data_IF_949478235498
#
_entry.id   IF_949478235498
#
_cell.length_a   1.000
_cell.length_b   1.000
_cell.length_c   1.000
_cell.angle_alpha   90.00
_cell.angle_beta   90.00
_cell.angle_gamma   90.00
#
_symmetry.space_group_name_H-M   'P 1'
#
loop_
_entity.id
_entity.type
_entity.pdbx_description
1 polymer ?
#
# COMPACT_ATOMS: atom_id res chain seq x y z
N UNK A 1 -16.69 4.08 8.63
CA UNK A 1 -16.24 5.34 9.11
C UNK A 1 -16.63 5.26 10.73
N UNK A 2 -15.81 5.98 11.20
CA UNK A 2 -15.42 6.39 13.15
C UNK A 2 -14.98 7.17 13.08
N UNK A 3 -15.69 8.27 13.46
CA UNK A 3 -14.76 9.01 14.11
C UNK A 3 -14.37 9.17 15.47
N UNK A 4 -13.70 8.86 16.03
CA UNK A 4 -13.22 9.05 18.15
C UNK A 4 -12.14 10.38 18.31
N UNK A 5 -12.53 10.74 19.78
CA UNK A 5 -11.95 11.83 20.23
C UNK A 5 -10.67 11.41 21.29
N UNK A 6 -9.70 11.31 21.65
CA UNK A 6 -9.14 10.68 23.05
C UNK A 6 -9.53 11.65 24.15
N UNK A 7 -9.49 10.83 25.01
CA UNK A 7 -9.83 11.59 26.35
C UNK A 7 -9.08 11.84 27.20
N UNK A 8 -7.48 11.52 26.91
CA UNK A 8 -6.30 11.48 27.57
C UNK A 8 -4.94 12.38 26.99
N UNK A 9 -4.13 11.90 27.43
CA UNK A 9 -3.13 11.97 26.91
C UNK A 9 -1.99 10.56 25.97
N UNK A 10 -1.85 10.72 25.01
CA UNK A 10 -1.68 9.02 24.65
C UNK A 10 -0.11 9.14 23.71
N UNK A 11 0.62 8.21 23.68
CA UNK A 11 1.68 8.12 22.82
C UNK A 11 1.50 6.12 22.41
N UNK A 12 0.97 6.25 21.09
CA UNK A 12 1.01 5.01 20.72
C UNK A 12 1.59 4.62 18.83
N UNK A 13 2.29 3.48 18.43
CA UNK A 13 2.27 3.06 17.20
C UNK A 13 1.18 1.98 16.70
N UNK A 14 0.49 2.60 15.86
CA UNK A 14 -0.34 1.78 14.68
C UNK A 14 -0.42 2.16 13.63
N UNK A 15 -0.14 1.14 12.63
CA UNK A 15 -0.63 0.86 11.50
C UNK A 15 0.67 1.69 10.29
N UNK A 16 1.72 1.33 11.23
CA UNK A 16 3.06 1.86 10.56
C UNK A 16 3.42 3.50 10.94
N UNK A 17 2.39 4.20 11.75
CA UNK A 17 2.90 5.18 12.55
C UNK A 17 2.81 5.42 14.15
N UNK A 18 3.26 6.79 14.26
CA UNK A 18 3.65 6.92 15.56
C UNK A 18 2.41 8.47 15.45
N UNK A 19 2.09 7.76 16.98
CA UNK A 19 0.97 8.88 17.33
C UNK A 19 1.05 9.63 18.88
N UNK A 20 1.29 10.94 19.21
CA UNK A 20 1.35 11.51 20.42
C UNK A 20 0.12 12.88 20.38
N UNK A 21 -1.08 12.09 20.60
CA UNK A 21 -2.54 12.83 20.83
C UNK A 21 -2.55 13.41 22.23
N UNK A 22 -3.56 14.90 22.08
CA UNK A 22 -3.44 15.44 23.70
C UNK A 22 -5.21 15.31 23.78
N UNK A 23 -5.24 14.97 24.66
CA UNK A 23 -6.65 15.40 25.18
C UNK A 23 -7.67 15.79 24.20
N UNK A 24 -8.77 15.77 23.81
CA UNK A 24 -9.52 16.37 22.57
C UNK A 24 -9.33 16.11 21.12
N UNK A 25 -7.90 15.78 20.94
CA UNK A 25 -7.47 15.54 19.39
C UNK A 25 -8.45 14.80 19.26
N UNK A 26 -8.73 14.12 17.40
CA UNK A 26 -10.16 13.54 17.03
C UNK A 26 -9.45 13.29 15.95
N UNK A 27 -10.12 11.68 15.31
CA UNK A 27 -9.30 11.21 14.71
C UNK A 27 -10.37 10.17 13.84
N UNK A 28 -10.11 10.08 12.75
CA UNK A 28 -10.83 9.07 11.59
C UNK A 28 -10.50 7.67 11.42
N UNK A 29 -11.06 6.73 11.74
CA UNK A 29 -10.79 5.71 11.33
C UNK A 29 -12.02 4.80 10.66
N UNK A 30 -11.11 3.90 9.92
CA UNK A 30 -12.21 2.73 9.25
C UNK A 30 -12.49 2.16 10.20
N UNK A 31 -13.80 1.26 10.33
CA UNK A 31 -14.55 0.57 11.18
C UNK A 31 -13.61 -0.83 11.91
N UNK A 32 -13.33 -1.56 11.06
CA UNK A 32 -12.19 -2.95 11.63
C UNK A 32 -10.89 -2.39 11.71
N UNK A 33 -10.52 -1.52 11.17
CA UNK A 33 -9.08 -0.61 11.73
C UNK A 33 -9.46 -0.50 12.94
N UNK A 34 -10.25 0.36 13.52
CA UNK A 34 -10.77 0.77 15.28
C UNK A 34 -10.56 -0.35 15.65
N UNK A 35 -10.83 -2.04 15.34
CA UNK A 35 -11.25 -2.66 16.15
C UNK A 35 -9.81 -3.52 16.33
N UNK A 36 -9.05 -3.64 15.31
CA UNK A 36 -7.65 -4.23 15.24
C UNK A 36 -6.62 -3.18 16.40
N UNK A 37 -7.19 -2.04 17.52
CA UNK A 37 -6.59 -1.42 18.26
C UNK A 37 -6.09 -2.46 19.64
N UNK A 38 -5.23 -2.84 20.28
CA UNK A 38 -5.28 -3.18 21.50
C UNK A 38 -6.63 -2.10 22.60
N UNK A 39 -7.49 -3.32 23.52
CA UNK A 39 -9.23 -3.09 24.16
C UNK A 39 -8.52 -2.17 24.94
N UNK A 40 -7.05 -2.07 25.65
CA UNK A 40 -6.84 -0.83 26.46
C UNK A 40 -6.54 0.47 25.83
N UNK A 41 -5.80 0.64 24.53
CA UNK A 41 -6.29 2.00 23.32
C UNK A 41 -7.38 2.42 23.26
N UNK A 42 -8.23 1.44 22.40
CA UNK A 42 -9.82 1.68 22.67
C UNK A 42 -10.64 2.51 23.63
N UNK A 43 -10.66 1.94 24.75
CA UNK A 43 -10.61 2.34 26.25
C UNK A 43 -10.75 3.77 26.56
N UNK A 44 -9.60 4.21 26.24
CA UNK A 44 -9.07 5.90 25.82
C UNK A 44 -9.44 7.03 24.83
N UNK A 45 -10.21 6.08 23.96
CA UNK A 45 -11.11 6.96 23.06
C UNK A 45 -12.47 6.83 23.39
N UNK A 46 -13.41 7.91 23.13
CA UNK A 46 -15.07 7.87 22.87
C UNK A 46 -15.20 8.25 21.35
N UNK A 47 -16.54 7.94 20.95
CA UNK A 47 -16.82 8.24 20.01
C UNK A 47 -17.63 9.42 19.87
N UNK A 48 -17.50 10.23 18.83
CA UNK A 48 -17.75 11.46 18.61
C UNK A 48 -18.77 11.83 16.70
N UNK A 49 -19.72 12.87 16.92
CA UNK A 49 -20.41 12.89 15.87
C UNK A 49 -19.51 14.54 15.11
N UNK A 50 -18.75 13.91 14.64
CA UNK A 50 -17.95 15.04 13.41
C UNK A 50 -18.95 15.00 12.27
N UNK A 51 -18.85 16.11 11.59
CA UNK A 51 -19.84 16.34 10.49
C UNK A 51 -18.38 16.19 9.38
N UNK A 52 -18.38 15.19 8.39
CA UNK A 52 -17.25 15.08 7.58
C UNK A 52 -17.64 15.63 6.08
N UNK A 53 -16.70 15.84 5.25
CA UNK A 53 -16.70 16.72 4.08
C UNK A 53 -18.35 15.51 3.43
N UNK A 54 -19.19 16.14 2.54
CA UNK A 54 -19.68 15.83 1.68
C UNK A 54 -19.13 14.57 1.00
N UNK A 55 -19.02 13.46 0.62
CA UNK A 55 -18.73 12.35 -0.57
C UNK A 55 -18.99 13.09 -2.08
N UNK A 56 -17.65 12.96 -2.45
CA UNK A 56 -17.60 13.13 -3.93
C UNK A 56 -18.65 12.17 -4.89
N UNK A 57 -19.13 12.82 -5.63
CA UNK A 57 -20.14 12.03 -6.65
C UNK A 57 -20.23 12.61 -7.88
N UNK A 58 -19.46 13.07 -8.51
CA UNK A 58 -18.93 13.55 -9.84
C UNK A 58 -18.88 14.97 -10.11
N UNK A 59 -19.01 15.90 -8.97
CA UNK A 59 -18.51 17.67 -8.74
C UNK A 59 -17.56 18.21 -9.74
N UNK A 60 -17.63 19.22 -10.19
CA UNK A 60 -16.33 20.05 -10.63
C UNK A 60 -15.22 19.82 -9.51
N UNK A 61 -13.83 19.45 -9.12
CA UNK A 61 -12.99 19.55 -8.64
C UNK A 61 -11.75 20.77 -8.31
N UNK A 62 -12.67 21.58 -9.70
CA UNK A 62 -11.66 22.88 -9.85
C UNK A 62 -11.46 23.52 -9.05
N UNK A 63 -10.09 24.33 -8.06
CA UNK A 63 -9.46 24.79 -6.80
C UNK A 63 -10.35 24.15 -5.58
N UNK A 64 -10.68 22.82 -6.22
CA UNK A 64 -11.01 22.28 -4.69
C UNK A 64 -9.96 21.66 -3.83
N UNK A 65 -10.34 20.48 -2.65
CA UNK A 65 -9.34 19.63 -2.26
C UNK A 65 -9.94 18.07 -2.05
N UNK A 66 -9.53 17.10 -2.65
CA UNK A 66 -10.54 16.13 -2.56
C UNK A 66 -9.49 14.74 -1.47
N UNK A 67 -10.51 14.81 -0.67
CA UNK A 67 -9.63 13.52 0.76
C UNK A 67 -10.18 12.67 0.09
N UNK A 68 -9.35 11.54 -0.57
CA UNK A 68 -9.39 10.16 0.05
C UNK A 68 -8.74 9.33 1.04
N UNK A 69 -10.00 9.14 1.81
CA UNK A 69 -9.68 7.65 3.09
C UNK A 69 -9.29 6.39 1.98
N UNK A 70 -8.69 5.90 2.45
CA UNK A 70 -8.10 4.71 1.71
C UNK A 70 -7.75 3.52 2.52
N UNK A 71 -8.22 2.45 2.78
CA UNK A 71 -7.40 1.14 3.20
C UNK A 71 -7.58 0.33 2.66
N UNK A 72 -6.00 -0.67 2.61
CA UNK A 72 -5.77 -1.52 1.10
C UNK A 72 -4.65 -2.40 1.34
N UNK A 73 -4.29 -3.08 0.88
CA UNK A 73 -2.75 -3.76 0.95
C UNK A 73 -2.25 -2.95 -0.07
N UNK A 74 -1.11 -3.59 -0.60
CA UNK A 74 0.27 -2.20 -0.94
C UNK A 74 -0.24 -2.55 -2.86
N UNK A 75 -0.72 -4.14 -3.00
CA UNK A 75 -1.35 -3.70 -4.28
C UNK A 75 -2.88 -3.30 -4.80
N UNK A 76 -3.48 -2.60 -3.31
CA UNK A 76 -4.84 -2.19 -3.83
C UNK A 76 -4.22 -0.60 -3.86
N UNK A 77 -3.41 -0.26 -3.03
CA UNK A 77 -3.07 1.32 -3.35
C UNK A 77 -1.92 1.72 -4.43
N UNK A 78 -1.49 0.60 -4.39
CA UNK A 78 -0.45 0.85 -6.35
C UNK A 78 -1.87 0.85 -7.86
N UNK A 79 -2.68 -0.01 -7.74
CA UNK A 79 -4.12 0.15 -8.48
C UNK A 79 -4.85 1.11 -8.10
N UNK A 80 -4.78 2.14 -6.95
CA UNK A 80 -5.53 3.32 -7.04
C UNK A 80 -4.79 4.10 -7.92
N UNK A 81 -3.47 4.18 -7.93
CA UNK A 81 -2.53 4.98 -8.15
C UNK A 81 -3.32 5.94 -9.74
N UNK A 82 -3.91 4.46 -10.57
CA UNK A 82 -4.33 5.30 -11.68
C UNK A 82 -5.80 6.35 -11.84
N UNK A 83 -6.51 6.09 -10.61
CA UNK A 83 -7.74 7.24 -10.46
C UNK A 83 -6.89 8.30 -9.72
N UNK A 84 -6.09 8.10 -8.78
CA UNK A 84 -5.46 9.28 -8.35
C UNK A 84 -5.14 10.38 -9.76
N UNK A 85 -4.35 9.99 -10.25
CA UNK A 85 -3.27 10.33 -11.48
C UNK A 85 -4.26 10.93 -12.44
N UNK A 86 -5.67 10.40 -12.87
CA UNK A 86 -6.68 10.53 -13.22
C UNK A 86 -7.85 11.59 -13.29
N UNK A 87 -7.99 11.75 -12.02
CA UNK A 87 -8.27 13.22 -10.90
C UNK A 87 -7.28 14.29 -11.35
N UNK A 88 -6.17 14.47 -10.96
CA UNK A 88 -5.08 15.31 -11.45
C UNK A 88 -5.09 16.12 -12.65
N UNK A 89 -5.18 15.08 -13.70
CA UNK A 89 -5.05 14.99 -15.09
C UNK A 89 -6.15 15.77 -15.41
N UNK A 90 -7.37 15.50 -15.31
CA UNK A 90 -8.66 16.36 -15.33
C UNK A 90 -9.54 17.33 -14.55
N UNK A 91 -8.13 18.00 -13.08
CA UNK A 91 -8.43 18.88 -12.56
C UNK A 91 -7.13 19.27 -12.17
N UNK A 92 -6.28 19.71 -12.89
CA UNK A 92 -5.15 19.92 -12.42
C UNK A 92 -4.52 20.73 -11.02
N UNK A 93 -5.77 21.92 -10.80
CA UNK A 93 -5.72 22.62 -9.39
C UNK A 93 -6.44 21.98 -8.25
N UNK A 94 -6.74 20.87 -8.34
CA UNK A 94 -7.66 20.07 -7.68
C UNK A 94 -6.17 19.66 -6.53
N UNK A 95 -6.55 19.89 -5.21
CA UNK A 95 -5.76 19.51 -3.96
C UNK A 95 -6.01 17.92 -3.53
N UNK A 96 -5.18 16.99 -3.90
CA UNK A 96 -5.66 15.48 -3.60
C UNK A 96 -4.99 15.48 -2.47
N UNK A 97 -5.58 14.87 -1.30
CA UNK A 97 -4.82 14.76 -0.08
C UNK A 97 -5.68 13.08 0.03
N UNK A 98 -4.45 12.50 0.61
CA UNK A 98 -4.92 10.67 0.05
C UNK A 98 -4.18 10.38 1.77
N UNK A 99 -5.30 9.48 2.48
CA UNK A 99 -4.71 8.78 3.55
C UNK A 99 -4.63 7.46 3.65
N UNK A 100 -3.24 6.75 3.74
CA UNK A 100 -3.34 5.25 3.69
C UNK A 100 -2.58 4.89 4.79
N UNK A 101 -2.39 3.41 5.12
CA UNK A 101 -1.44 2.67 6.28
C UNK A 101 -0.30 3.01 5.34
N UNK A 102 0.66 2.78 7.24
CA UNK A 102 2.10 3.36 6.91
C UNK A 102 2.94 2.35 6.07
N UNK A 103 2.08 0.42 6.29
CA UNK A 103 3.45 -0.48 5.52
C UNK A 103 2.71 0.55 3.39
N UNK A 104 1.72 0.70 3.00
CA UNK A 104 1.48 1.10 1.74
C UNK A 104 1.32 2.21 1.16
N UNK A 105 1.72 3.39 2.55
CA UNK A 105 2.40 4.43 2.36
C UNK A 105 3.45 4.82 1.10
N UNK A 106 4.77 4.32 1.16
CA UNK A 106 5.70 4.17 0.23
C UNK A 106 4.97 4.35 -1.55
N UNK A 107 4.22 3.43 -1.50
CA UNK A 107 3.54 3.43 -3.23
C UNK A 107 3.28 4.47 -3.24
N UNK A 108 2.58 5.83 -2.32
CA UNK A 108 2.46 7.01 -3.01
C UNK A 108 3.43 8.16 -2.85
N UNK A 109 4.41 7.61 -2.19
CA UNK A 109 5.56 9.01 -1.89
C UNK A 109 5.89 8.98 -3.12
N UNK A 110 6.47 10.60 -3.18
CA UNK A 110 7.06 10.82 -4.20
C UNK A 110 6.06 11.47 -6.10
N UNK A 111 5.25 10.52 -5.63
CA UNK A 111 4.13 10.78 -6.97
C UNK A 111 3.67 12.09 -6.59
N UNK A 112 4.08 13.05 -7.89
CA UNK A 112 3.98 14.86 -8.32
C UNK A 112 2.30 15.20 -8.11
N UNK A 113 1.59 13.82 -8.72
CA UNK A 113 0.42 15.01 -8.32
C UNK A 113 -0.93 14.44 -6.85
N UNK A 114 -0.08 13.87 -5.87
CA UNK A 114 -0.46 13.87 -4.39
C UNK A 114 0.05 15.21 -3.95
N UNK A 115 -0.35 15.72 -3.15
CA UNK A 115 -0.74 17.02 -2.60
C UNK A 115 0.11 17.10 -1.31
N UNK A 116 -0.66 15.71 -0.46
CA UNK A 116 -0.34 15.63 1.12
C UNK A 116 -0.50 14.00 0.91
N UNK A 117 -0.06 13.20 2.08
CA UNK A 117 -0.10 12.16 2.75
C UNK A 117 -0.44 12.48 4.21
N UNK A 118 -1.90 11.79 4.89
CA UNK A 118 -2.23 11.57 5.96
C UNK A 118 -1.73 10.18 6.40
N UNK A 119 -1.93 10.41 8.08
CA UNK A 119 -1.71 8.80 8.34
C UNK A 119 -3.34 8.19 8.43
N UNK A 120 -3.29 6.72 8.17
CA UNK A 120 -4.57 6.06 8.69
C UNK A 120 -4.63 5.43 10.34
N UNK A 121 -5.21 5.92 11.18
CA UNK A 121 -6.40 6.98 11.36
C UNK A 121 -6.19 8.31 10.69
N UNK A 122 -6.91 9.41 10.32
CA UNK A 122 -6.73 10.46 9.88
C UNK A 122 -6.67 11.53 10.83
N UNK A 123 -6.18 12.48 11.00
CA UNK A 123 -6.37 13.86 11.90
C UNK A 123 -7.44 14.28 11.46
N UNK A 124 -9.06 14.77 12.04
CA UNK A 124 -10.27 15.13 11.35
C UNK A 124 -10.14 16.52 11.62
N UNK A 125 -8.84 16.71 11.98
CA UNK A 125 -8.88 18.46 11.94
C UNK A 125 -8.25 18.82 10.43
N UNK A 126 -7.48 18.02 10.11
CA UNK A 126 -7.02 18.30 8.24
C UNK A 126 -8.42 17.82 7.42
N UNK A 127 -9.02 16.00 8.10
CA UNK A 127 -9.92 15.78 6.95
C UNK A 127 -11.01 16.83 6.96
N UNK A 128 -11.43 17.07 7.83
CA UNK A 128 -12.60 18.83 7.35
C UNK A 128 -12.09 19.89 6.88
N UNK A 129 -11.21 20.03 6.57
CA UNK A 129 -10.78 21.07 5.69
C UNK A 129 -11.12 20.34 4.00
N UNK A 130 -11.35 19.72 3.88
CA UNK A 130 -11.14 18.98 2.32
C UNK A 130 -13.00 19.40 1.58
N UNK A 131 -12.86 19.74 0.64
CA UNK A 131 -14.32 20.00 -0.08
C UNK A 131 -15.17 18.69 -0.21
N UNK A 132 -14.15 17.72 -0.93
CA UNK A 132 -15.03 16.55 -0.99
C UNK A 132 -14.59 14.73 -0.31
N UNK A 133 -14.86 13.78 0.12
CA UNK A 133 -13.96 12.61 0.53
C UNK A 133 -14.19 11.65 -0.25
N UNK A 134 -13.42 10.55 -0.99
CA UNK A 134 -13.73 9.50 -1.43
C UNK A 134 -13.46 8.38 -0.14
N UNK A 135 -14.15 7.56 0.12
CA UNK A 135 -14.39 6.30 1.11
C UNK A 135 -13.87 5.30 -0.05
N UNK A 136 -12.30 4.92 0.26
CA UNK A 136 -12.01 2.96 -0.59
C UNK A 136 -11.64 2.83 0.46
N UNK A 137 -12.63 2.12 1.56
CA UNK A 137 -12.36 0.90 2.35
C UNK A 137 -13.27 0.04 2.50
N UNK A 138 -13.90 -0.28 1.21
CA UNK A 138 -15.03 -1.92 1.29
C UNK A 138 -14.18 -2.64 0.98
N UNK A 139 -14.63 -4.04 1.25
CA UNK A 139 -13.92 -5.54 1.83
C UNK A 139 -14.42 -5.97 0.63
N UNK A 140 -14.01 -7.03 0.51
CA UNK A 140 -14.23 -8.56 -0.23
C UNK A 140 -15.45 -8.95 0.40
N UNK A 141 -16.35 -9.67 -0.83
CA UNK A 141 -18.25 -10.13 -0.87
C UNK A 141 -18.77 -9.12 -0.95
N UNK A 142 -18.29 -7.98 -2.12
CA UNK A 142 -19.19 -6.68 -2.49
C UNK A 142 -19.35 -6.98 -4.23
N UNK A 143 -20.35 -7.09 -4.58
CA UNK A 143 -20.45 -7.31 -6.25
C UNK A 143 -20.33 -5.88 -6.75
N UNK A 144 -19.52 -5.19 -6.49
CA UNK A 144 -18.60 -3.91 -6.86
C UNK A 144 -17.14 -4.65 -7.24
N UNK A 145 -16.85 -4.63 -5.58
CA UNK A 145 -15.37 -5.09 -5.50
C UNK A 145 -14.78 -6.94 -6.45
N UNK A 146 -16.08 -7.39 -6.18
CA UNK A 146 -15.45 -9.10 -6.81
C UNK A 146 -15.69 -9.69 -8.38
N UNK A 147 -16.68 -8.31 -8.74
CA UNK A 147 -16.87 -8.26 -10.12
C UNK A 147 -16.01 -7.43 -11.29
N UNK A 148 -15.27 -6.48 -10.42
CA UNK A 148 -14.39 -5.40 -11.38
C UNK A 148 -12.91 -5.89 -10.95
N UNK A 149 -11.99 -5.66 -12.40
CA UNK A 149 -11.16 -5.42 -11.80
C UNK A 149 -10.23 -4.04 -10.85
N UNK A 150 -9.45 -4.66 -9.82
CA UNK A 150 -9.06 -3.17 -9.18
C UNK A 150 -8.86 -2.14 -9.53
N UNK A 151 -8.44 -1.70 -10.96
CA UNK A 151 -8.01 -0.74 -11.19
C UNK A 151 -9.80 0.16 -12.04
N UNK A 152 -10.32 -0.92 -12.28
CA UNK A 152 -11.41 -0.44 -12.30
C UNK A 152 -12.56 -0.34 -11.32
N UNK A 153 -12.16 -0.65 -10.27
CA UNK A 153 -12.85 -0.58 -8.85
C UNK A 153 -12.85 1.07 -8.54
N UNK A 154 -11.53 1.08 -8.24
CA UNK A 154 -10.82 2.52 -7.95
C UNK A 154 -11.44 3.83 -9.25
N UNK A 155 -11.30 3.51 -10.29
CA UNK A 155 -11.47 4.14 -11.31
C UNK A 155 -13.78 4.52 -11.06
N UNK A 156 -14.11 3.79 -11.05
CA UNK A 156 -15.80 3.99 -10.34
C UNK A 156 -15.76 4.32 -9.08
N UNK A 157 -15.32 4.17 -7.98
CA UNK A 157 -14.93 5.10 -6.39
C UNK A 157 -14.73 6.06 -6.36
N UNK A 158 -13.86 6.56 -7.62
CA UNK A 158 -13.88 7.78 -8.38
C UNK A 158 -14.73 8.63 -9.23
N UNK A 159 -15.91 7.81 -9.74
CA UNK A 159 -16.45 8.97 -10.32
C UNK A 159 -15.81 9.26 -11.68
N UNK A 160 -15.07 8.23 -11.91
CA UNK A 160 -14.14 8.03 -13.21
C UNK A 160 -14.67 6.85 -14.23
N UNK A 161 -15.08 7.30 -15.89
CA UNK A 161 -15.65 6.23 -16.50
C UNK A 161 -14.53 5.43 -17.05
N UNK A 162 -13.30 6.34 -17.09
CA UNK A 162 -11.82 5.78 -17.93
C UNK A 162 -10.73 6.80 -17.39
N UNK A 163 -9.66 5.99 -17.62
CA UNK A 163 -8.06 6.74 -17.29
C UNK A 163 -7.55 6.44 -19.15
N UNK A 164 -6.75 7.36 -19.19
CA UNK A 164 -6.18 7.54 -20.49
C UNK A 164 -4.70 6.83 -21.21
N UNK A 165 -4.47 6.01 -19.41
CA UNK A 165 -3.42 5.41 -18.80
C UNK A 165 -4.06 4.06 -17.73
N UNK A 166 -4.17 2.96 -18.22
CA UNK A 166 -4.58 1.98 -16.75
C UNK A 166 -3.26 1.75 -15.93
N UNK A 167 -2.32 1.55 -16.53
CA UNK A 167 -0.83 1.27 -15.93
C UNK A 167 -0.59 2.00 -14.51
N UNK A 168 -0.50 1.21 -13.14
CA UNK A 168 -0.17 1.82 -12.25
C UNK A 168 1.66 2.48 -12.27
N UNK A 169 1.61 3.78 -11.27
CA UNK A 169 2.63 4.54 -10.87
C UNK A 169 3.49 4.09 -9.82
N UNK A 170 4.45 4.18 -9.70
CA UNK A 170 5.86 4.07 -8.68
C UNK A 170 6.69 4.78 -8.72
N UNK A 171 6.96 5.76 -7.90
CA UNK A 171 8.41 6.33 -8.01
C UNK A 171 9.51 5.57 -7.24
N UNK A 172 10.19 4.71 -8.24
CA UNK A 172 11.50 3.94 -7.95
C UNK A 172 12.52 5.05 -7.24
N UNK A 173 12.82 4.79 -6.42
CA UNK A 173 13.88 5.56 -5.37
C UNK A 173 15.28 4.83 -5.97
N UNK A 174 16.10 6.48 -6.56
CA UNK A 174 17.45 5.96 -7.33
C UNK A 174 18.10 5.72 -5.97
N UNK A 175 17.78 6.18 -4.96
CA UNK A 175 19.31 6.19 -3.70
C UNK A 175 19.44 4.08 -3.75
N UNK A 176 17.70 3.85 -3.73
CA UNK A 176 17.57 2.14 -3.74
C UNK A 176 18.57 1.50 -4.71
N UNK A 177 17.90 2.03 -5.75
CA UNK A 177 18.75 1.24 -6.98
C UNK A 177 20.13 1.30 -7.16
N UNK A 178 20.72 2.56 -6.72
CA UNK A 178 22.32 2.45 -6.23
C UNK A 178 22.46 1.96 -5.04
N UNK A 179 21.84 1.35 -4.04
CA UNK A 179 22.32 0.23 -3.07
C UNK A 179 21.93 -1.33 -3.62
N UNK A 180 21.13 -1.48 -4.28
CA UNK A 180 20.90 -2.81 -4.77
C UNK A 180 21.92 -3.10 -6.30
N UNK A 181 22.04 -1.83 -6.85
CA UNK A 181 22.97 -2.28 -8.37
C UNK A 181 23.75 -3.10 -8.20
N UNK A 182 24.71 -2.68 -7.32
CA UNK A 182 26.51 -3.79 -6.86
C UNK A 182 26.45 -5.21 -6.74
N UNK A 183 24.85 -5.06 -6.06
CA UNK A 183 24.55 -6.59 -5.28
C UNK A 183 23.90 -7.44 -6.57
N UNK A 184 23.10 -7.10 -7.54
CA UNK A 184 22.56 -7.90 -8.50
C UNK A 184 23.94 -7.81 -9.62
N UNK A 185 24.59 -6.99 -10.24
CA UNK A 185 25.76 -7.19 -10.68
C UNK A 185 27.07 -8.47 -10.13
N UNK A 186 27.25 -8.62 -8.58
CA UNK A 186 27.97 -9.62 -8.18
C UNK A 186 27.49 -11.33 -8.58
N UNK A 187 25.96 -11.02 -8.44
CA UNK A 187 24.92 -12.13 -7.98
C UNK A 187 25.16 -12.45 -9.97
N UNK A 188 25.26 -11.90 -11.18
CA UNK A 188 25.30 -12.12 -12.12
C UNK A 188 26.79 -12.68 -12.36
N UNK A 189 27.68 -12.13 -11.84
CA UNK A 189 29.05 -12.25 -12.30
C UNK A 189 29.70 -13.92 -11.55
N UNK A 190 29.17 -13.85 -10.16
CA UNK A 190 29.16 -15.37 -9.08
C UNK A 190 28.51 -16.45 -10.09
N UNK A 191 27.54 -15.99 -10.89
CA UNK A 191 26.61 -17.39 -11.29
C UNK A 191 27.06 -17.33 -12.94
N UNK A 192 27.87 -16.89 -13.48
CA UNK A 192 28.27 -16.30 -14.88
C UNK A 192 27.12 -16.25 -15.66
N UNK A 193 26.28 -15.28 -15.61
CA UNK A 193 24.71 -15.06 -16.31
C UNK A 193 24.38 -13.42 -16.28
N UNK A 194 23.78 -13.52 -17.26
CA UNK A 194 23.62 -12.04 -17.51
C UNK A 194 22.37 -11.85 -17.08
N UNK A 195 21.51 -12.15 -17.21
CA UNK A 195 19.71 -12.51 -16.66
C UNK A 195 19.40 -12.84 -15.47
N UNK A 196 18.75 -11.91 -14.80
CA UNK A 196 18.37 -11.70 -13.55
C UNK A 196 16.84 -12.25 -13.62
N UNK A 197 16.56 -13.28 -13.00
CA UNK A 197 14.97 -13.68 -12.97
C UNK A 197 14.53 -13.85 -11.19
N UNK A 198 13.27 -12.26 -10.76
CA UNK A 198 13.06 -12.03 -9.46
C UNK A 198 12.23 -12.86 -9.58
N UNK A 199 11.76 -13.66 -8.41
CA UNK A 199 10.45 -14.61 -7.62
C UNK A 199 10.34 -13.82 -6.85
N UNK A 200 8.91 -13.39 -6.42
CA UNK A 200 8.30 -13.12 -5.34
C UNK A 200 6.75 -14.40 -4.96
N UNK A 201 7.07 -15.31 -4.43
CA UNK A 201 5.90 -16.24 -4.52
C UNK A 201 5.41 -16.54 -3.18
N UNK A 202 5.26 -15.52 -2.45
CA UNK A 202 4.51 -15.46 -1.28
C UNK A 202 3.50 -14.63 -0.91
N UNK A 203 2.30 -14.66 -0.74
CA UNK A 203 1.57 -14.41 -0.28
C UNK A 203 0.56 -14.07 0.87
N UNK A 204 0.02 -13.51 1.06
CA UNK A 204 -0.58 -13.26 2.85
C UNK A 204 -1.96 -14.21 2.88
N UNK A 205 -2.18 -15.35 1.95
CA UNK A 205 -2.72 -16.13 1.97
C UNK A 205 -2.24 -17.09 1.01
N UNK A 206 -2.27 -18.47 1.75
CA UNK A 206 -1.62 -19.97 1.42
C UNK A 206 -2.27 -20.25 0.00
N UNK A 207 -3.49 -20.14 -0.63
CA UNK A 207 -4.08 -20.18 -1.55
C UNK A 207 -3.56 -19.24 -2.98
N UNK A 208 -3.02 -18.66 -2.38
CA UNK A 208 -1.90 -17.49 -3.63
C UNK A 208 -0.46 -17.84 -3.87
N UNK A 209 -0.26 -18.68 -2.33
CA UNK A 209 1.45 -18.80 -2.42
C UNK A 209 1.72 -19.85 -3.36
N UNK A 210 3.00 -19.34 -3.75
CA UNK A 210 3.65 -20.71 -5.56
C UNK A 210 3.72 -21.95 -4.23
N UNK A 211 3.79 -23.13 -4.00
CA UNK A 211 4.39 -24.32 -3.45
C UNK A 211 5.71 -24.51 -4.09
N UNK A 212 6.62 -24.52 -2.69
CA UNK A 212 7.89 -24.69 -3.11
C UNK A 212 8.55 -25.24 -3.94
N UNK A 213 7.93 -26.82 -3.95
CA UNK A 213 8.08 -27.75 -5.16
C UNK A 213 8.36 -26.98 -6.44
N UNK A 214 7.14 -26.43 -7.10
CA UNK A 214 6.95 -25.75 -7.70
C UNK A 214 8.19 -24.87 -8.37
N UNK A 215 8.28 -23.55 -6.85
CA UNK A 215 9.51 -23.04 -7.53
C UNK A 215 10.52 -23.81 -7.94
N UNK A 216 11.14 -24.82 -7.10
CA UNK A 216 11.96 -25.77 -7.36
C UNK A 216 11.99 -26.27 -8.94
N UNK A 217 11.21 -26.32 -9.61
CA UNK A 217 10.60 -27.13 -10.59
C UNK A 217 10.81 -25.85 -11.68
N UNK A 218 10.81 -25.03 -11.48
CA UNK A 218 10.46 -23.53 -12.57
C UNK A 218 12.33 -23.19 -12.41
N UNK A 219 12.89 -22.96 -11.35
CA UNK A 219 14.88 -22.77 -11.19
C UNK A 219 15.00 -23.72 -11.97
N UNK A 220 14.91 -24.97 -11.80
CA UNK A 220 15.49 -25.85 -12.62
C UNK A 220 15.51 -25.56 -14.52
N UNK A 221 14.40 -25.22 -14.54
CA UNK A 221 13.77 -24.76 -16.31
C UNK A 221 14.70 -23.48 -16.31
N UNK A 222 14.86 -22.61 -16.07
CA UNK A 222 15.70 -21.85 -16.01
C UNK A 222 17.35 -21.32 -15.61
N UNK A 223 17.64 -21.94 -15.39
CA UNK A 223 18.67 -22.23 -14.42
C UNK A 223 19.96 -21.68 -15.36
N UNK A 224 19.65 -22.33 -16.78
CA UNK A 224 21.09 -22.18 -17.76
C UNK A 224 21.24 -20.94 -18.28
N UNK A 225 20.20 -19.68 -17.99
CA UNK A 225 19.79 -19.02 -18.69
C UNK A 225 19.90 -17.42 -17.57
N UNK A 226 18.79 -17.77 -16.24
CA UNK A 226 18.78 -16.65 -14.94
C UNK A 226 19.60 -17.14 -13.98
N UNK A 227 19.83 -16.03 -13.32
CA UNK A 227 20.01 -16.10 -11.94
C UNK A 227 19.04 -15.58 -11.24
N UNK A 228 18.13 -17.03 -10.41
CA UNK A 228 16.96 -17.15 -9.90
C UNK A 228 17.54 -16.46 -8.73
N UNK A 229 16.50 -15.20 -8.27
CA UNK A 229 16.66 -14.08 -7.01
C UNK A 229 15.23 -14.21 -6.47
N UNK A 230 15.26 -14.24 -4.94
CA UNK A 230 14.26 -14.40 -4.31
C UNK A 230 14.58 -12.88 -3.36
N UNK A 231 13.14 -12.26 -3.54
CA UNK A 231 13.02 -11.04 -2.75
C UNK A 231 11.36 -11.06 -2.02
N UNK A 232 11.60 -11.42 -0.94
CA UNK A 232 10.27 -10.79 -0.11
C UNK A 232 10.97 -9.95 1.21
N UNK A 233 9.61 -9.63 2.04
CA UNK A 233 9.52 -8.57 3.27
C UNK A 233 10.18 -9.44 4.19
N UNK A 234 11.02 -8.40 5.25
CA UNK A 234 11.52 -9.43 5.88
C UNK A 234 11.06 -10.37 6.88
N UNK A 235 9.92 -9.85 6.82
CA UNK A 235 8.99 -10.87 7.99
C UNK A 235 8.49 -12.07 7.60
N UNK A 236 8.46 -12.10 6.24
CA UNK A 236 8.14 -13.05 5.54
C UNK A 236 9.56 -14.56 4.79
N UNK A 237 10.73 -14.10 5.55
CA UNK A 237 11.91 -14.67 5.26
C UNK A 237 11.79 -15.99 6.02
N UNK A 238 11.89 -15.51 7.09
CA UNK A 238 12.05 -17.24 7.55
C UNK A 238 11.51 -18.62 6.99
N UNK A 239 10.35 -18.23 6.54
CA UNK A 239 9.75 -18.91 5.85
C UNK A 239 10.31 -19.29 4.32
N UNK A 240 10.72 -18.20 3.74
CA UNK A 240 11.68 -18.64 2.57
C UNK A 240 12.78 -19.54 2.81
N UNK A 241 14.13 -19.05 3.97
CA UNK A 241 14.82 -19.94 4.00
C UNK A 241 14.37 -21.26 4.43
N UNK A 242 13.95 -21.44 5.03
CA UNK A 242 13.43 -22.98 5.64
C UNK A 242 12.70 -23.57 4.28
N UNK A 243 12.16 -23.08 3.24
CA UNK A 243 11.60 -23.43 1.83
C UNK A 243 13.14 -23.74 1.23
N UNK A 244 13.87 -22.76 1.00
CA UNK A 244 15.26 -22.88 0.01
C UNK A 244 15.98 -24.42 0.30
N UNK A 245 15.84 -24.46 2.04
CA UNK A 245 16.81 -25.65 2.53
C UNK A 245 16.01 -26.93 2.10
N UNK A 246 14.85 -27.14 2.41
CA UNK A 246 14.12 -28.04 2.14
C UNK A 246 14.04 -28.67 0.90
N UNK A 247 14.16 -27.87 -0.20
CA UNK A 247 13.23 -28.03 -1.57
C UNK A 247 14.81 -28.20 -2.37
N UNK A 248 15.90 -28.12 -1.87
CA UNK A 248 17.10 -27.64 -2.60
C UNK A 248 17.16 -26.58 -3.48
N UNK A 249 16.36 -25.05 -2.92
CA UNK A 249 16.53 -24.37 -4.24
C UNK A 249 17.75 -23.66 -4.48
N UNK A 250 18.27 -23.33 -5.35
CA UNK A 250 19.71 -22.49 -5.43
C UNK A 250 19.20 -20.89 -5.44
N UNK A 251 18.42 -20.33 -5.32
CA UNK A 251 18.09 -18.93 -5.97
C UNK A 251 18.48 -17.98 -4.69
N UNK A 252 19.02 -16.81 -5.09
CA UNK A 252 19.79 -16.23 -4.31
C UNK A 252 18.57 -15.50 -3.47
N UNK A 253 18.59 -15.45 -1.86
CA UNK A 253 17.68 -15.16 -1.34
C UNK A 253 18.29 -13.42 -0.65
N UNK A 254 17.69 -12.83 -1.01
CA UNK A 254 18.33 -10.85 -0.94
C UNK A 254 16.69 -10.14 -0.38
N UNK A 255 16.03 -11.10 0.72
CA UNK A 255 14.83 -10.93 1.74
C UNK A 255 15.45 -9.63 2.33
N UNK A 256 16.44 -10.12 2.92
CA UNK A 256 17.47 -9.51 4.09
C UNK A 256 17.72 -8.16 3.82
N UNK A 257 17.41 -7.68 2.49
CA UNK A 257 17.73 -6.06 2.27
C UNK A 257 16.14 -5.59 1.74
N UNK A 258 15.18 -6.50 2.19
CA UNK A 258 14.22 -5.76 1.57
C UNK A 258 13.76 -4.61 2.85
N UNK A 259 14.61 -3.73 3.50
CA UNK A 259 13.65 -2.44 4.63
C UNK A 259 12.40 -2.21 4.49
N UNK A 260 11.67 -2.58 3.42
CA UNK A 260 10.43 -2.02 3.27
C UNK A 260 10.11 -2.17 1.44
N UNK A 261 8.89 -1.62 1.27
CA UNK A 261 8.29 -2.01 -0.01
C UNK A 261 8.97 -1.08 -1.30
N UNK A 262 9.92 -0.37 -1.04
CA UNK A 262 10.72 0.64 -2.02
C UNK A 262 12.13 0.00 -2.32
N UNK A 263 12.34 -1.12 -1.71
CA UNK A 263 13.46 -2.30 -2.27
C UNK A 263 13.07 -3.57 -3.33
N UNK A 264 11.65 -3.75 -3.42
CA UNK A 264 11.03 -4.55 -4.52
C UNK A 264 10.85 -4.17 -5.56
#
# INVERSE_FOLDING_TARGET
>A
MLTVQTKVKMNFDFNGYHFDLKPGEKLLFANDVFALLPKELQTKFEKTNTVLPPFYDGESLNGKTLFVFMQGAIGDVLCSTVALREVKRRYPDCKLWVAVSGRARPVLEKLSYIDKLFPHPAPIKEVVKAHYMIKAVEMVNTPAFDNLNMVKWFLWKFRLYFAEDETPDVVVDEEVVKELKPIFEEAKKLSNKNKVLLFHYLASSVHRTLPPKLLKDIEDLIWQEYVPVICSLPEEDITVEVALDVYGIRAANLSYLMKDIRYL
#
